data_IF_536654162109
#
_entry.id   IF_536654162109
#
_cell.length_a   1.000
_cell.length_b   1.000
_cell.length_c   1.000
_cell.angle_alpha   90.00
_cell.angle_beta   90.00
_cell.angle_gamma   90.00
#
_symmetry.space_group_name_H-M   'P 1'
#
loop_
_entity.id
_entity.type
_entity.pdbx_description
1 polymer ?
#
# COMPACT_ATOMS: atom_id res chain seq x y z
N UNK A 1 1.53 -3.01 -2.14
CA UNK A 1 2.46 -4.31 -3.15
C UNK A 1 3.69 -4.88 -2.21
N UNK A 2 4.25 -4.38 -1.74
CA UNK A 2 5.53 -5.18 -1.07
C UNK A 2 5.59 -6.11 -0.08
N UNK A 3 4.57 -6.49 0.48
CA UNK A 3 4.10 -7.20 1.23
C UNK A 3 4.24 -8.50 0.64
N UNK A 4 3.40 -8.54 -0.57
CA UNK A 4 2.12 -9.78 -1.27
C UNK A 4 3.46 -10.76 -1.68
N UNK A 5 4.75 -10.02 -1.97
CA UNK A 5 5.72 -10.61 -3.40
C UNK A 5 6.11 -12.02 -2.55
N UNK A 6 6.55 -11.69 -0.89
CA UNK A 6 6.96 -12.66 -0.02
C UNK A 6 5.39 -13.98 -0.07
N UNK A 7 4.42 -13.72 0.15
CA UNK A 7 3.58 -14.54 0.03
C UNK A 7 3.33 -15.99 -1.10
N UNK A 8 3.61 -15.05 -2.61
CA UNK A 8 3.24 -15.51 -3.62
C UNK A 8 4.67 -16.29 -4.70
N UNK A 9 5.46 -16.16 -4.08
CA UNK A 9 6.68 -16.77 -4.85
C UNK A 9 7.11 -15.64 -5.95
N UNK A 10 8.42 -16.54 -6.49
CA UNK A 10 9.05 -15.12 -8.06
C UNK A 10 8.50 -15.15 -8.92
N UNK A 11 7.28 -15.35 -9.46
CA UNK A 11 6.54 -15.66 -10.59
C UNK A 11 5.81 -14.84 -10.55
N UNK A 12 4.94 -13.77 -10.03
CA UNK A 12 4.08 -13.13 -9.80
C UNK A 12 4.32 -11.80 -10.88
N UNK A 13 3.03 -11.76 -11.82
CA UNK A 13 3.43 -10.69 -12.95
C UNK A 13 2.73 -9.18 -12.09
N UNK A 14 3.61 -7.82 -13.09
CA UNK A 14 2.79 -7.07 -12.26
C UNK A 14 0.64 -6.76 -12.64
N UNK A 15 0.60 -6.54 -13.32
CA UNK A 15 -0.99 -7.31 -13.59
C UNK A 15 -1.33 -8.06 -12.20
N UNK A 16 -0.75 -8.71 -11.79
CA UNK A 16 -1.02 -10.28 -11.35
C UNK A 16 -0.94 -9.21 -9.68
N UNK A 17 0.29 -8.90 -9.42
CA UNK A 17 0.26 -8.39 -8.01
C UNK A 17 -0.43 -6.78 -7.85
N UNK A 18 -1.23 -6.19 -8.85
CA UNK A 18 -2.31 -5.61 -8.71
C UNK A 18 -3.30 -6.07 -8.62
N UNK A 19 -3.64 -7.22 -9.04
CA UNK A 19 -5.41 -7.76 -9.05
C UNK A 19 -4.87 -8.32 -7.83
N UNK A 20 -3.85 -9.12 -7.07
CA UNK A 20 -3.82 -9.47 -5.28
C UNK A 20 -3.96 -8.37 -4.58
N UNK A 21 -3.21 -7.39 -4.93
CA UNK A 21 -3.38 -5.97 -4.19
C UNK A 21 -5.06 -5.84 -4.27
N UNK A 22 -5.47 -5.76 -4.99
CA UNK A 22 -6.84 -5.00 -5.21
C UNK A 22 -7.49 -6.18 -4.23
N UNK A 23 -7.52 -7.21 -4.62
CA UNK A 23 -8.46 -8.45 -3.86
C UNK A 23 -7.85 -8.35 -2.36
N UNK A 24 -6.67 -8.28 -1.57
CA UNK A 24 -6.37 -8.26 -0.32
C UNK A 24 -7.14 -6.93 0.25
N UNK A 25 -6.95 -5.30 -0.68
CA UNK A 25 -7.83 -4.53 -0.40
C UNK A 25 -9.19 -4.74 0.10
N UNK A 26 -9.71 -5.70 -1.01
CA UNK A 26 -10.88 -6.01 -0.76
C UNK A 26 -11.67 -6.85 0.48
N UNK A 27 -10.46 -7.34 1.28
CA UNK A 27 -10.70 -8.57 2.40
C UNK A 27 -11.12 -7.74 2.79
N UNK A 28 -12.45 -8.09 4.02
CA UNK A 28 -12.68 -7.74 5.50
C UNK A 28 -12.49 -8.64 6.72
N UNK A 29 -12.89 -7.81 7.73
CA UNK A 29 -12.79 -9.33 8.93
C UNK A 29 -14.33 -9.63 8.78
N UNK A 30 -14.05 -11.16 9.22
CA UNK A 30 -15.43 -11.34 9.35
C UNK A 30 -15.87 -10.75 10.33
N UNK A 31 -17.26 -11.25 10.68
CA UNK A 31 -18.52 -10.83 11.29
C UNK A 31 -17.12 -11.87 12.62
N UNK A 32 -17.25 -11.22 13.67
CA UNK A 32 -17.12 -11.91 15.67
C UNK A 32 -18.21 -12.42 15.86
N UNK A 33 -17.98 -13.84 16.32
CA UNK A 33 -19.22 -14.45 16.50
C UNK A 33 -19.64 -13.61 18.25
N UNK A 34 -18.49 -13.87 19.17
CA UNK A 34 -18.05 -13.11 20.36
C UNK A 34 -18.54 -11.70 20.39
N UNK A 35 -18.80 -11.14 19.57
CA UNK A 35 -19.06 -9.61 19.81
C UNK A 35 -20.53 -9.15 19.58
N UNK A 36 -21.16 -8.09 20.34
CA UNK A 36 -22.79 -8.03 20.67
C UNK A 36 -22.74 -7.19 19.07
N UNK A 37 -24.18 -7.50 18.84
CA UNK A 37 -24.27 -6.44 17.64
C UNK A 37 -24.18 -5.52 17.09
N UNK A 38 -23.28 -4.93 15.94
CA UNK A 38 -22.49 -3.57 15.33
C UNK A 38 -20.94 -3.75 16.55
N UNK A 39 -20.48 -5.00 16.97
CA UNK A 39 -19.23 -4.62 17.24
C UNK A 39 -18.80 -4.54 18.77
N UNK A 40 -20.24 -4.35 19.57
CA UNK A 40 -20.02 -3.44 20.60
C UNK A 40 -19.67 -4.46 21.76
N UNK A 41 -19.00 -4.18 22.25
CA UNK A 41 -18.32 -4.69 23.71
C UNK A 41 -19.38 -5.16 24.69
N UNK A 42 -19.02 -6.50 25.18
CA UNK A 42 -19.79 -7.15 26.77
C UNK A 42 -18.89 -6.27 27.65
N UNK A 43 -19.84 -6.03 28.61
CA UNK A 43 -19.82 -5.35 30.13
C UNK A 43 -18.07 -5.89 30.52
N UNK A 44 -17.73 -7.30 30.49
CA UNK A 44 -16.60 -8.28 30.29
C UNK A 44 -15.17 -7.13 29.68
N UNK A 45 -15.60 -7.76 28.65
CA UNK A 45 -14.72 -6.94 27.03
C UNK A 45 -14.26 -5.35 27.15
N UNK A 46 -15.58 -4.33 27.80
CA UNK A 46 -15.50 -3.54 28.36
C UNK A 46 -13.99 -3.13 29.18
N UNK A 47 -14.33 -3.12 30.26
CA UNK A 47 -13.54 -3.68 31.33
C UNK A 47 -12.05 -3.83 31.10
N UNK A 48 -11.87 -5.37 30.17
CA UNK A 48 -11.05 -5.71 29.24
C UNK A 48 -10.11 -4.87 28.86
N UNK A 49 -10.94 -3.80 28.03
CA UNK A 49 -10.14 -2.78 26.57
C UNK A 49 -9.80 -1.96 27.89
N UNK A 50 -10.52 -1.42 28.83
CA UNK A 50 -9.73 -0.04 29.73
C UNK A 50 -8.25 -1.18 30.78
N UNK A 51 -8.18 -2.53 30.88
CA UNK A 51 -7.08 -3.27 31.35
C UNK A 51 -5.94 -3.16 30.24
N UNK A 52 -6.20 -2.98 29.18
CA UNK A 52 -5.69 -3.60 28.19
C UNK A 52 -5.06 -2.28 27.61
N UNK A 53 -5.74 -1.53 27.34
CA UNK A 53 -5.15 0.28 26.87
C UNK A 53 -4.11 0.85 28.44
N UNK A 54 -5.05 0.35 29.56
CA UNK A 54 -4.13 0.92 30.87
C UNK A 54 -3.09 0.51 31.31
N UNK A 55 -3.26 -0.54 32.84
CA UNK A 55 -2.26 -0.57 33.33
C UNK A 55 -1.91 -2.17 32.71
N UNK A 56 -2.30 -3.34 32.15
CA UNK A 56 -1.90 -4.01 31.32
C UNK A 56 -0.88 -3.75 30.45
N UNK A 57 -0.76 -2.23 30.14
CA UNK A 57 0.30 -2.00 28.51
C UNK A 57 0.21 -2.22 27.21
N UNK A 58 -0.49 -3.38 27.29
CA UNK A 58 -0.69 -3.62 25.70
C UNK A 58 -0.97 -2.78 24.58
N UNK A 59 -1.40 -1.83 24.72
CA UNK A 59 -2.28 -0.38 24.22
C UNK A 59 -0.87 0.27 23.32
N UNK A 60 -0.02 0.48 24.60
CA UNK A 60 1.91 0.73 23.55
C UNK A 60 2.12 0.10 22.39
N UNK A 61 2.15 -1.27 22.11
CA UNK A 61 2.24 -1.74 21.18
C UNK A 61 1.37 -1.98 20.30
N UNK A 62 0.44 -2.56 20.55
CA UNK A 62 -1.19 -3.24 19.79
C UNK A 62 -1.86 -1.34 19.85
N UNK A 63 -1.58 -0.92 19.24
CA UNK A 63 -2.50 1.06 19.44
C UNK A 63 -3.16 0.87 17.54
N UNK A 64 -3.99 1.73 17.79
CA UNK A 64 -4.81 2.07 16.39
C UNK A 64 -5.94 1.50 16.38
N UNK A 65 -6.35 1.74 14.93
CA UNK A 65 -7.36 1.16 14.10
C UNK A 65 -7.45 -0.79 13.76
N UNK A 66 -6.15 -0.86 13.92
CA UNK A 66 -5.27 -2.04 13.29
C UNK A 66 -5.25 -2.91 14.75
N UNK A 67 -4.53 -2.21 15.89
CA UNK A 67 -3.83 -2.48 17.11
C UNK A 67 -2.33 -3.53 16.70
N UNK A 68 -1.75 -2.44 15.73
CA UNK A 68 -0.81 -2.68 15.32
C UNK A 68 0.02 -1.29 15.31
N UNK A 69 1.24 -1.23 16.43
CA UNK A 69 2.01 0.00 15.99
C UNK A 69 3.38 -0.10 14.53
N UNK A 70 3.13 -1.56 14.62
CA UNK A 70 4.25 -2.35 13.16
C UNK A 70 5.62 -2.18 13.59
N UNK A 71 5.67 -1.80 15.28
CA UNK A 71 7.46 -1.83 14.94
C UNK A 71 7.54 -3.50 15.32
N UNK A 72 9.16 -3.71 15.16
CA UNK A 72 9.93 -5.02 15.22
C UNK A 72 10.00 -5.22 16.92
N UNK A 73 9.90 -6.53 17.44
CA UNK A 73 10.33 -6.82 18.80
C UNK A 73 10.95 -7.92 19.07
N UNK A 74 11.99 -7.77 19.70
CA UNK A 74 12.97 -9.31 20.26
C UNK A 74 12.34 -10.09 21.22
N UNK A 75 12.75 -11.02 21.73
CA UNK A 75 12.30 -11.92 23.00
C UNK A 75 10.98 -13.07 22.65
N UNK A 76 10.06 -12.96 21.46
CA UNK A 76 8.86 -14.09 21.64
C UNK A 76 9.84 -15.06 21.09
N UNK A 77 10.22 -15.28 20.07
CA UNK A 77 11.30 -15.91 19.16
C UNK A 77 12.93 -15.86 19.77
N UNK A 78 13.30 -16.83 20.10
CA UNK A 78 14.67 -16.58 20.66
C UNK A 78 15.72 -16.50 19.32
N UNK A 79 16.24 -15.18 19.11
CA UNK A 79 17.37 -14.37 18.39
C UNK A 79 16.34 -14.18 16.74
N UNK A 80 15.40 -13.67 17.01
CA UNK A 80 14.44 -13.16 15.58
C UNK A 80 13.35 -12.29 16.29
N UNK A 81 13.50 -11.45 15.70
CA UNK A 81 12.98 -10.02 15.23
C UNK A 81 11.23 -10.34 14.53
N UNK A 82 10.56 -10.02 15.13
CA UNK A 82 9.37 -10.01 14.91
C UNK A 82 8.33 -9.31 15.51
N UNK A 83 7.64 -8.33 13.96
CA UNK A 83 7.02 -7.19 14.14
C UNK A 83 5.30 -7.89 15.09
N UNK A 84 5.06 -6.18 15.30
CA UNK A 84 4.08 -6.93 16.35
C UNK A 84 2.70 -6.67 15.37
N UNK A 85 1.68 -7.92 15.45
CA UNK A 85 1.13 -8.39 14.56
C UNK A 85 -0.51 -7.27 15.15
N UNK A 86 -0.99 -7.16 14.10
CA UNK A 86 -2.53 -6.26 14.18
C UNK A 86 -3.47 -7.69 15.03
N UNK A 87 -4.47 -7.39 15.58
CA UNK A 87 -4.83 -8.18 16.58
C UNK A 87 -6.50 -8.24 16.37
N UNK A 88 -6.62 -7.67 15.34
CA UNK A 88 -7.83 -7.84 14.34
C UNK A 88 -8.33 -8.87 13.63
N UNK A 89 -9.21 -9.90 14.12
CA UNK A 89 -9.38 -11.18 14.22
C UNK A 89 -8.16 -12.34 14.57
N UNK A 90 -7.63 -11.95 15.84
CA UNK A 90 -7.19 -12.75 16.96
C UNK A 90 -7.91 -14.22 17.65
N UNK A 91 -8.89 -13.84 17.78
CA UNK A 91 -9.84 -14.57 18.36
C UNK A 91 -10.34 -15.86 17.44
N UNK A 92 -9.78 -16.03 16.14
CA UNK A 92 -9.98 -17.42 15.38
C UNK A 92 -8.74 -17.65 14.74
N UNK A 93 -7.42 -17.19 15.09
CA UNK A 93 -6.28 -17.46 14.14
C UNK A 93 -5.31 -17.98 15.23
N UNK A 94 -5.82 -19.05 16.05
CA UNK A 94 -4.80 -20.01 16.68
C UNK A 94 -3.94 -21.26 15.54
N UNK A 95 -2.90 -21.69 15.76
CA UNK A 95 -1.84 -20.96 17.14
C UNK A 95 -0.96 -19.95 17.36
N UNK A 96 -0.61 -19.43 18.23
CA UNK A 96 -0.56 -17.97 18.35
C UNK A 96 1.20 -18.02 18.26
N UNK A 97 2.16 -16.82 18.13
CA UNK A 97 2.72 -17.30 18.12
C UNK A 97 3.80 -16.88 16.69
N UNK A 98 5.20 -16.35 16.26
CA UNK A 98 5.78 -16.90 15.07
C UNK A 98 5.46 -18.41 14.44
N UNK A 99 6.02 -19.22 15.58
CA UNK A 99 6.49 -20.70 15.21
C UNK A 99 4.88 -21.35 15.88
N UNK A 100 3.68 -20.58 16.12
CA UNK A 100 2.77 -21.63 16.75
C UNK A 100 2.82 -22.20 17.56
N UNK A 101 3.67 -21.51 18.93
CA UNK A 101 3.96 -21.78 19.75
C UNK A 101 2.73 -22.23 21.22
N UNK A 102 1.84 -20.89 20.69
CA UNK A 102 0.63 -21.47 21.87
C UNK A 102 -0.13 -21.62 21.36
N UNK A 103 -1.19 -22.69 21.68
CA UNK A 103 -2.21 -23.12 20.85
C UNK A 103 -3.49 -22.45 21.40
N UNK A 104 -3.31 -21.83 22.05
CA UNK A 104 -4.53 -21.14 22.61
C UNK A 104 -4.46 -19.44 23.50
N UNK A 105 -5.57 -19.11 22.70
CA UNK A 105 -5.46 -17.26 23.52
C UNK A 105 -5.06 -17.25 24.82
N UNK A 106 -5.42 -17.69 25.41
CA UNK A 106 -5.05 -17.82 26.96
C UNK A 106 -3.42 -17.90 27.28
N UNK A 107 -2.82 -18.91 25.99
CA UNK A 107 -1.58 -19.17 26.54
C UNK A 107 -0.82 -18.17 25.91
N UNK A 108 -1.34 -17.95 25.03
CA UNK A 108 -0.61 -16.59 23.96
C UNK A 108 -0.69 -15.07 25.21
N UNK A 109 -1.71 -14.85 25.84
CA UNK A 109 -1.99 -13.58 27.05
C UNK A 109 -0.67 -14.01 28.24
N UNK A 110 -1.03 -15.22 28.54
CA UNK A 110 -0.40 -15.42 29.87
C UNK A 110 1.04 -15.61 29.48
N UNK A 111 1.82 -15.75 28.41
CA UNK A 111 3.25 -14.88 27.83
C UNK A 111 3.11 -13.71 27.75
N UNK A 112 2.37 -12.78 26.86
CA UNK A 112 2.44 -11.52 26.68
C UNK A 112 2.24 -10.74 28.26
N UNK A 113 1.59 -11.07 29.04
CA UNK A 113 1.59 -10.59 30.65
C UNK A 113 3.39 -11.00 30.92
N UNK A 114 3.49 -11.68 30.90
CA UNK A 114 5.36 -11.75 31.33
C UNK A 114 6.47 -11.40 30.88
N UNK A 115 6.32 -11.56 29.62
CA UNK A 115 6.86 -10.68 28.46
C UNK A 115 6.70 -9.07 28.45
N UNK A 116 5.96 -8.40 28.51
CA UNK A 116 5.87 -7.03 28.83
C UNK A 116 6.08 -6.58 30.44
N UNK A 117 5.97 -7.73 31.05
CA UNK A 117 6.16 -7.35 32.77
C UNK A 117 5.07 -6.88 33.47
N UNK A 118 3.89 -7.05 32.44
CA UNK A 118 3.24 -6.32 33.20
C UNK A 118 2.08 -6.60 34.86
N UNK A 119 1.78 -5.52 35.20
CA UNK A 119 1.72 -6.14 36.90
C UNK A 119 0.85 -7.69 36.96
N UNK A 120 1.12 -7.70 38.21
CA UNK A 120 0.24 -8.81 38.57
C UNK A 120 -1.54 -8.84 38.64
N UNK A 121 -2.29 -9.41 37.71
CA UNK A 121 -3.07 -9.30 37.37
C UNK A 121 -4.34 -10.22 37.66
N UNK A 122 -5.75 -10.31 38.33
CA UNK A 122 -6.31 -11.39 38.92
C UNK A 122 -7.11 -11.90 37.65
N UNK A 123 -7.70 -13.36 38.22
CA UNK A 123 -8.05 -14.31 37.41
C UNK A 123 -9.10 -13.60 36.45
N UNK A 124 -9.99 -12.76 37.61
CA UNK A 124 -11.18 -12.33 36.51
C UNK A 124 -10.97 -11.19 35.31
N UNK A 125 -9.41 -10.26 36.05
CA UNK A 125 -8.71 -9.38 34.90
C UNK A 125 -8.19 -10.15 34.02
N UNK A 126 -7.86 -11.47 33.90
CA UNK A 126 -7.36 -11.80 33.04
C UNK A 126 -8.28 -12.70 31.98
N UNK A 127 -9.65 -12.96 32.55
CA UNK A 127 -10.72 -13.03 31.99
C UNK A 127 -11.50 -12.07 31.08
N UNK A 128 -11.27 -10.79 31.56
CA UNK A 128 -11.80 -9.71 31.16
C UNK A 128 -10.89 -9.09 30.20
N UNK A 129 -10.16 -9.38 30.08
CA UNK A 129 -8.64 -9.19 28.97
C UNK A 129 -9.07 -10.23 27.68
N UNK A 130 -9.61 -11.38 28.11
CA UNK A 130 -9.55 -12.47 26.97
C UNK A 130 -11.33 -11.87 26.40
N UNK A 131 -12.24 -12.25 27.12
CA UNK A 131 -13.42 -11.42 26.45
C UNK A 131 -13.03 -10.19 25.79
N UNK A 132 -12.22 -9.07 25.89
CA UNK A 132 -12.01 -8.51 24.73
C UNK A 132 -10.95 -8.58 24.18
N UNK A 133 -10.31 -9.49 24.15
CA UNK A 133 -9.68 -9.94 22.57
C UNK A 133 -10.38 -10.89 21.62
N UNK A 134 -11.60 -11.61 22.59
CA UNK A 134 -12.27 -12.78 21.55
C UNK A 134 -13.85 -11.61 21.25
N UNK A 135 -13.39 -10.38 21.13
CA UNK A 135 -14.36 -9.16 20.86
C UNK A 135 -14.33 -8.65 19.83
N UNK A 136 -12.59 -8.25 19.63
CA UNK A 136 -11.51 -7.75 18.36
C UNK A 136 -12.07 -7.80 17.20
N UNK A 137 -12.65 -6.75 16.45
CA UNK A 137 -12.50 -5.50 16.01
C UNK A 137 -13.29 -4.27 16.90
N UNK A 138 -14.45 -5.27 17.99
CA UNK A 138 -14.95 -4.27 18.62
C UNK A 138 -16.25 -3.07 17.77
N UNK A 139 -16.70 -2.18 18.29
CA UNK A 139 -17.27 -1.12 17.47
C UNK A 139 -16.47 -0.12 16.60
N UNK A 140 -15.51 -0.69 15.99
CA UNK A 140 -14.17 0.95 15.74
C UNK A 140 -14.78 -0.05 14.58
N UNK A 141 -14.83 1.73 13.11
CA UNK A 141 -14.59 1.68 11.97
C UNK A 141 -12.84 2.11 11.49
N UNK A 142 -12.80 1.74 10.44
CA UNK A 142 -11.26 2.18 10.05
C UNK A 142 -10.86 2.15 8.38
N UNK A 143 -10.40 2.69 7.84
CA UNK A 143 -10.66 2.50 6.12
C UNK A 143 -9.27 1.03 5.65
N UNK A 144 -9.92 0.47 5.19
CA UNK A 144 -9.26 -0.59 4.21
C UNK A 144 -8.30 -0.33 3.48
N UNK A 145 -9.10 0.67 2.69
CA UNK A 145 -8.21 0.98 1.59
C UNK A 145 -8.85 2.54 0.80
N UNK A 146 -7.57 2.83 0.04
CA UNK A 146 -7.93 4.06 -0.50
C UNK A 146 -7.47 4.18 -2.46
N UNK A 147 -8.14 4.39 -3.30
CA UNK A 147 -7.75 4.19 -4.77
C UNK A 147 -7.83 6.11 -5.04
N UNK A 148 -7.00 7.24 -5.08
CA UNK A 148 -5.36 6.08 -5.40
C UNK A 148 -4.71 5.90 -3.69
N UNK A 149 -3.60 5.21 -3.66
CA UNK A 149 -3.22 5.05 -2.47
C UNK A 149 -2.29 6.14 -1.57
N UNK A 150 -3.19 6.77 -0.45
CA UNK A 150 -1.89 7.46 0.15
C UNK A 150 -0.74 8.10 -0.28
N UNK A 151 0.36 8.83 -0.47
CA UNK A 151 1.56 9.01 -1.41
C UNK A 151 1.49 8.67 -2.42
N UNK A 152 0.48 8.24 -3.10
CA UNK A 152 0.68 8.02 -4.96
C UNK A 152 0.77 9.53 -5.06
N UNK A 153 1.78 9.21 -6.49
CA UNK A 153 2.29 10.31 -7.14
C UNK A 153 2.24 9.87 -8.61
N UNK A 154 1.95 11.10 -9.83
CA UNK A 154 1.62 10.43 -10.98
C UNK A 154 0.54 10.07 -11.12
N UNK A 155 -0.61 10.39 -10.23
CA UNK A 155 -2.21 9.13 -10.73
C UNK A 155 -2.29 10.06 -11.85
N UNK A 156 -3.57 9.17 -12.87
CA UNK A 156 -4.09 9.36 -13.95
C UNK A 156 -5.29 10.08 -13.43
N UNK A 157 -5.31 11.75 -14.04
CA UNK A 157 -6.57 12.29 -13.32
C UNK A 157 -7.85 11.94 -13.41
N UNK A 158 -8.13 10.50 -14.56
CA UNK A 158 -9.23 10.12 -14.17
C UNK A 158 -9.14 8.66 -13.20
N UNK A 159 -8.36 8.32 -12.75
CA UNK A 159 -8.67 7.46 -11.72
C UNK A 159 -9.22 7.63 -10.72
N UNK A 160 -10.18 6.39 -10.48
CA UNK A 160 -11.56 6.40 -9.74
C UNK A 160 -11.13 7.10 -8.28
N UNK A 161 -11.63 8.29 -7.66
CA UNK A 161 -11.83 8.69 -5.95
C UNK A 161 -12.22 7.98 -5.28
N UNK A 162 -11.86 6.42 -4.50
CA UNK A 162 -12.61 5.62 -3.66
C UNK A 162 -11.72 5.41 -2.47
N UNK A 163 -12.82 5.51 -1.51
CA UNK A 163 -12.21 4.96 -0.11
C UNK A 163 -13.23 3.52 0.28
N UNK A 164 -12.53 2.50 1.17
CA UNK A 164 -13.33 1.51 1.09
C UNK A 164 -13.00 1.39 2.79
N UNK A 165 -13.76 1.37 3.16
CA UNK A 165 -14.06 1.15 5.07
C UNK A 165 -14.31 0.22 5.21
N UNK A 166 -13.91 -0.27 6.73
CA UNK A 166 -14.33 -1.60 6.99
C UNK A 166 -15.40 -2.46 7.06
N UNK A 167 -16.71 -1.31 7.61
CA UNK A 167 -18.41 -1.50 7.43
C UNK A 167 -18.84 -0.77 6.42
N UNK A 168 -20.05 -0.94 6.30
CA UNK A 168 -21.07 -0.93 5.90
C UNK A 168 -21.34 0.69 6.61
N UNK A 169 -21.07 2.15 5.33
CA UNK A 169 -21.61 3.54 6.17
C UNK A 169 -22.95 3.48 6.62
N UNK A 170 -23.28 4.59 7.50
CA UNK A 170 -24.63 4.82 8.00
C UNK A 170 -24.84 5.93 6.80
N UNK A 171 -26.14 6.43 6.05
CA UNK A 171 -26.86 6.87 5.09
C UNK A 171 -26.58 8.66 5.63
N UNK A 172 -26.22 9.43 4.91
CA UNK A 172 -26.81 10.60 5.06
C UNK A 172 -25.46 11.51 5.29
N UNK A 173 -23.99 10.85 5.44
CA UNK A 173 -23.07 11.27 5.55
C UNK A 173 -21.47 11.80 4.64
N UNK A 174 -22.05 11.92 3.60
CA UNK A 174 -21.44 12.66 1.76
C UNK A 174 -20.65 13.64 2.61
N UNK A 175 -21.43 14.40 3.51
CA UNK A 175 -20.41 15.69 3.93
C UNK A 175 -19.11 15.32 4.89
N UNK A 176 -19.30 14.20 5.72
CA UNK A 176 -17.92 14.17 5.92
C UNK A 176 -17.03 13.82 5.27
N UNK A 177 -17.03 13.68 3.94
CA UNK A 177 -15.87 13.61 2.88
C UNK A 177 -15.74 15.03 1.95
N UNK A 178 -14.54 15.45 1.89
CA UNK A 178 -13.88 16.58 1.11
C UNK A 178 -13.14 15.84 -0.27
N UNK A 179 -12.65 16.45 -1.05
CA UNK A 179 -11.36 16.28 -1.85
C UNK A 179 -11.19 18.20 -2.37
N UNK A 180 -9.97 18.18 -1.70
CA UNK A 180 -9.31 19.48 -1.53
C UNK A 180 -7.75 19.86 -2.37
N UNK A 181 -7.94 20.60 -2.93
CA UNK A 181 -5.92 20.54 -3.51
C UNK A 181 -5.09 20.65 -2.31
N UNK A 182 -4.11 19.82 -2.57
CA UNK A 182 -3.21 20.16 -1.05
C UNK A 182 -2.17 21.31 -1.42
N UNK A 183 -2.74 22.68 -1.18
CA UNK A 183 -2.21 23.50 -0.82
C UNK A 183 -2.11 24.40 0.66
N UNK A 184 -1.89 25.57 0.84
CA UNK A 184 -2.13 25.88 2.24
C UNK A 184 -3.24 26.58 2.06
N UNK A 185 -4.50 26.79 1.24
CA UNK A 185 -5.75 27.63 0.67
C UNK A 185 -6.77 26.50 0.73
N UNK A 186 -6.40 25.02 0.45
CA UNK A 186 -7.15 24.25 0.36
C UNK A 186 -8.43 24.08 -0.35
N UNK A 187 -8.18 24.87 -1.35
CA UNK A 187 -9.45 24.70 -2.30
C UNK A 187 -10.30 23.63 -2.90
N UNK A 188 -11.57 23.76 -2.76
CA UNK A 188 -12.68 22.40 -2.37
C UNK A 188 -12.51 21.91 -4.12
N UNK A 189 -12.30 20.87 -4.29
CA UNK A 189 -12.67 20.41 -5.94
C UNK A 189 -14.24 20.14 -6.20
N UNK A 190 -14.49 21.12 -6.88
CA UNK A 190 -15.74 20.52 -7.36
C UNK A 190 -16.49 19.12 -7.83
N UNK A 191 -17.60 18.79 -7.50
CA UNK A 191 -17.86 17.55 -7.37
C UNK A 191 -19.06 16.70 -6.14
N UNK A 192 -19.50 15.87 -6.68
CA UNK A 192 -19.94 14.77 -5.55
C UNK A 192 -19.55 13.40 -5.06
N UNK A 193 -19.83 13.55 -3.57
CA UNK A 193 -19.43 12.33 -2.99
C UNK A 193 -20.31 11.20 -2.95
N UNK A 194 -20.40 10.33 -3.64
CA UNK A 194 -20.99 8.96 -3.08
C UNK A 194 -21.07 7.63 -2.40
N UNK A 195 -21.80 7.87 -1.20
CA UNK A 195 -21.67 6.90 -0.58
C UNK A 195 -22.60 5.47 -0.44
N UNK A 196 -22.14 4.39 -0.69
CA UNK A 196 -23.31 3.27 -1.06
C UNK A 196 -22.67 2.31 -0.41
N UNK A 197 -23.02 1.69 0.72
CA UNK A 197 -22.13 0.45 1.70
C UNK A 197 -21.06 0.93 2.44
N UNK A 198 -19.93 -0.03 2.07
CA UNK A 198 -18.89 0.63 2.36
C UNK A 198 -18.01 1.48 1.84
N UNK A 199 -18.74 1.71 0.78
CA UNK A 199 -18.02 3.05 -0.22
C UNK A 199 -18.02 3.78 -0.59
N UNK A 200 -17.30 5.17 -0.25
CA UNK A 200 -17.20 6.54 -0.84
C UNK A 200 -16.55 6.67 -1.98
N UNK A 201 -16.87 7.08 -3.21
CA UNK A 201 -16.36 7.57 -4.30
C UNK A 201 -16.71 8.79 -4.43
N UNK A 202 -15.81 10.09 -4.98
CA UNK A 202 -16.20 10.95 -5.78
C UNK A 202 -16.25 11.19 -6.86
N UNK A 203 -17.18 12.11 -7.28
CA UNK A 203 -17.52 12.08 -8.78
C UNK A 203 -17.23 13.22 -8.94
N UNK A 204 -15.75 13.93 -9.32
CA UNK A 204 -15.47 15.21 -10.04
C UNK A 204 -16.69 15.87 -11.14
N UNK A 205 -16.94 17.05 -11.01
CA UNK A 205 -17.86 17.79 -12.05
C UNK A 205 -17.34 17.85 -13.66
N UNK A 206 -16.18 17.71 -13.59
CA UNK A 206 -15.64 17.76 -14.77
C UNK A 206 -15.44 16.34 -15.39
N UNK A 207 -15.44 15.15 -15.05
CA UNK A 207 -15.33 13.72 -15.01
C UNK A 207 -13.59 13.57 -15.09
N UNK A 208 -13.00 14.38 -14.43
CA UNK A 208 -11.31 14.40 -14.27
C UNK A 208 -11.30 15.23 -13.24
N UNK A 209 -10.28 14.84 -12.59
CA UNK A 209 -9.12 16.25 -11.89
C UNK A 209 -8.37 17.04 -13.00
N UNK A 210 -7.75 17.79 -12.19
CA UNK A 210 -6.58 18.80 -13.36
C UNK A 210 -5.46 18.43 -12.93
N UNK A 211 -4.58 17.99 -13.89
CA UNK A 211 -3.36 17.08 -13.79
C UNK A 211 -2.62 18.01 -13.19
N UNK A 212 -1.11 17.39 -12.97
CA UNK A 212 -0.01 17.81 -11.94
C UNK A 212 -0.56 18.98 -10.70
N UNK A 213 -1.39 18.46 -9.91
CA UNK A 213 -1.95 19.10 -9.12
C UNK A 213 -2.20 17.96 -7.57
N UNK A 214 -1.37 18.24 -6.66
CA UNK A 214 -1.87 17.68 -5.63
C UNK A 214 -2.40 17.74 -4.81
N UNK A 215 -3.50 16.62 -4.38
CA UNK A 215 -4.63 16.76 -3.47
C UNK A 215 -4.72 15.90 -2.26
N UNK A 216 -5.59 16.02 -1.31
CA UNK A 216 -5.92 15.77 -0.52
C UNK A 216 -7.46 15.12 -0.37
N UNK A 217 -7.54 13.85 0.59
CA UNK A 217 -9.06 13.79 0.36
C UNK A 217 -8.95 13.70 2.62
N UNK A 218 -10.06 14.05 2.36
CA UNK A 218 -10.32 14.54 4.46
C UNK A 218 -11.63 13.81 4.64
N UNK A 219 -11.57 13.30 5.52
CA UNK A 219 -12.63 12.02 5.99
C UNK A 219 -12.91 12.50 7.71
N UNK A 220 -13.74 13.67 7.49
CA UNK A 220 -13.82 13.97 8.91
C UNK A 220 -14.59 12.73 10.64
N UNK A 221 -14.16 12.67 11.44
CA UNK A 221 -14.43 12.22 12.41
C UNK A 221 -15.47 13.01 13.34
N UNK A 222 -17.03 12.27 13.55
CA UNK A 222 -16.93 11.09 13.88
C UNK A 222 -17.47 10.67 12.28
N UNK A 223 -17.44 9.41 12.18
CA UNK A 223 -17.72 8.19 11.20
C UNK A 223 -18.28 7.32 11.38
N UNK A 224 -20.55 7.13 11.01
CA UNK A 224 -20.57 6.35 11.60
C UNK A 224 -20.97 4.71 10.65
N UNK A 225 -20.77 3.54 11.20
CA UNK A 225 -21.39 2.72 10.66
C UNK A 225 -22.94 2.40 10.19
N UNK A 226 -23.65 1.08 10.00
CA UNK A 226 -24.54 1.33 9.58
C UNK A 226 -25.21 0.70 10.72
N UNK A 227 -24.29 -0.43 11.71
CA UNK A 227 -24.34 -0.86 12.62
C UNK A 227 -24.10 -0.37 13.97
N UNK A 228 -23.47 0.93 13.75
CA UNK A 228 -22.81 1.62 15.21
C UNK A 228 -21.51 1.35 15.21
N UNK A 229 -20.79 1.18 14.35
CA UNK A 229 -18.99 1.13 14.82
C UNK A 229 -19.02 2.89 14.61
N UNK A 230 -18.20 3.12 14.79
CA UNK A 230 -17.59 4.90 14.67
C UNK A 230 -16.27 4.90 14.14
N UNK A 231 -16.01 5.39 13.49
CA UNK A 231 -14.30 6.16 13.47
C UNK A 231 -14.37 7.78 13.97
N UNK A 232 -13.46 6.98 14.98
CA UNK A 232 -13.13 8.33 16.36
C UNK A 232 -12.39 9.54 15.70
N UNK A 233 -11.25 9.33 14.77
CA UNK A 233 -10.10 10.17 14.47
C UNK A 233 -10.52 10.35 13.09
N UNK A 234 -9.82 11.38 12.41
CA UNK A 234 -10.21 12.17 11.10
C UNK A 234 -9.11 11.12 10.24
N UNK A 235 -9.30 11.17 9.42
CA UNK A 235 -8.74 10.27 8.07
C UNK A 235 -7.94 11.28 6.96
N UNK A 236 -6.85 11.21 6.53
CA UNK A 236 -6.30 12.06 5.40
C UNK A 236 -5.39 11.24 4.25
N UNK A 237 -5.91 11.46 3.15
CA UNK A 237 -5.21 10.53 1.91
C UNK A 237 -4.53 11.49 1.01
N UNK A 238 -2.84 11.37 0.69
CA UNK A 238 -2.81 12.27 0.18
C UNK A 238 -2.16 11.77 -1.53
N UNK A 239 -2.37 12.81 -2.43
CA UNK A 239 -1.88 12.05 -3.60
C UNK A 239 -1.68 12.64 -4.77
N UNK A 240 -1.21 12.80 -5.76
CA UNK A 240 -0.59 14.32 -6.73
C UNK A 240 -1.03 13.37 -7.91
N UNK A 241 -1.89 14.03 -9.15
CA UNK A 241 -1.85 13.84 -10.71
C UNK A 241 -0.71 13.63 -11.44
N UNK A 242 -0.47 13.00 -12.33
CA UNK A 242 0.72 13.72 -13.11
C UNK A 242 -0.20 14.32 -14.55
N UNK A 243 1.09 14.29 -15.53
CA UNK A 243 0.45 15.59 -16.63
C UNK A 243 -0.03 14.61 -17.52
N UNK A 244 -0.14 15.07 -18.32
CA UNK A 244 -0.84 13.63 -19.95
C UNK A 244 0.06 13.09 -20.43
N UNK A 245 0.35 11.94 -20.71
CA UNK A 245 1.50 11.53 -21.83
C UNK A 245 1.48 12.48 -22.72
N UNK A 246 2.65 12.85 -23.83
CA UNK A 246 2.22 13.41 -25.00
C UNK A 246 2.68 12.57 -25.82
N UNK A 247 3.64 11.18 -25.68
CA UNK A 247 4.29 10.33 -25.81
C UNK A 247 3.90 8.81 -25.39
N UNK A 248 3.69 8.15 -26.14
CA UNK A 248 3.24 6.56 -25.88
C UNK A 248 4.87 6.03 -26.19
N UNK A 249 4.78 4.75 -25.17
CA UNK A 249 6.47 4.33 -24.76
C UNK A 249 5.92 2.51 -25.45
N UNK A 250 4.67 2.16 -25.63
CA UNK A 250 4.11 0.74 -26.68
C UNK A 250 5.08 1.20 -27.60
N UNK A 251 5.98 -0.61 -26.89
CA UNK A 251 7.29 -1.17 -28.41
C UNK A 251 8.52 -1.66 -27.86
N UNK A 252 9.11 -2.32 -28.09
CA UNK A 252 10.48 -2.49 -28.39
C UNK A 252 12.04 -1.52 -28.39
N UNK A 253 12.57 -1.41 -26.89
CA UNK A 253 13.33 -0.36 -27.00
C UNK A 253 14.83 -1.32 -26.38
N UNK A 254 15.71 -1.05 -27.26
CA UNK A 254 17.26 -1.34 -26.46
C UNK A 254 17.57 -0.45 -25.63
N UNK A 255 17.95 -0.70 -24.40
CA UNK A 255 18.08 0.01 -23.68
C UNK A 255 19.68 0.15 -22.95
N UNK A 256 20.62 1.09 -23.30
CA UNK A 256 22.12 1.00 -22.79
C UNK A 256 22.07 1.72 -20.80
N UNK A 257 23.13 1.05 -20.25
CA UNK A 257 23.19 1.64 -18.98
C UNK A 257 25.07 2.25 -19.37
N UNK A 258 25.13 3.31 -18.94
CA UNK A 258 26.53 3.79 -18.86
C UNK A 258 27.63 3.71 -17.71
N UNK A 259 27.36 2.52 -17.97
CA UNK A 259 28.28 1.83 -16.67
C UNK A 259 30.63 1.62 -16.86
N UNK A 260 30.46 1.58 -18.71
CA UNK A 260 31.52 1.50 -18.53
C UNK A 260 32.45 2.87 -18.47
N UNK A 261 32.18 3.93 -17.72
CA UNK A 261 32.67 5.57 -17.35
C UNK A 261 33.09 5.03 -15.98
N UNK A 262 32.77 3.85 -15.61
CA UNK A 262 33.03 3.87 -13.80
C UNK A 262 34.72 2.66 -13.92
N UNK A 263 34.71 2.27 -15.23
CA UNK A 263 36.29 1.47 -15.49
C UNK A 263 35.99 0.41 -15.04
N UNK A 264 35.16 -0.38 -14.47
CA UNK A 264 34.58 -1.29 -14.05
C UNK A 264 34.35 -2.52 -15.06
N UNK A 265 34.07 -1.85 -16.76
CA UNK A 265 33.69 -2.90 -17.61
C UNK A 265 34.40 -1.92 -18.61
N UNK A 266 34.54 -2.93 -19.59
CA UNK A 266 34.78 -2.62 -21.43
C UNK A 266 34.12 -1.97 -21.81
N UNK A 267 32.94 -2.54 -22.03
CA UNK A 267 31.28 -1.70 -23.02
C UNK A 267 30.29 -1.30 -21.98
N UNK A 268 29.27 -0.66 -22.22
CA UNK A 268 28.29 0.12 -21.56
C UNK A 268 26.92 -1.42 -21.64
N UNK A 269 26.33 -1.98 -20.90
CA UNK A 269 25.45 -3.10 -20.68
C UNK A 269 23.92 -2.84 -21.35
N UNK A 270 24.14 -4.00 -22.27
CA UNK A 270 22.53 -3.23 -23.16
C UNK A 270 21.31 -4.48 -22.89
N UNK A 271 20.46 -4.19 -22.71
CA UNK A 271 18.68 -4.76 -22.16
C UNK A 271 18.06 -4.65 -23.23
N UNK A 272 16.39 -5.55 -23.76
CA UNK A 272 15.98 -5.15 -24.06
C UNK A 272 14.59 -4.89 -23.40
N UNK A 273 13.85 -4.00 -23.54
CA UNK A 273 12.52 -2.96 -22.53
C UNK A 273 11.39 -3.57 -23.85
N UNK A 274 10.39 -4.81 -23.56
CA UNK A 274 9.48 -4.49 -24.43
C UNK A 274 8.42 -3.95 -23.41
N UNK A 275 7.76 -2.53 -23.74
CA UNK A 275 6.73 -1.99 -23.04
C UNK A 275 5.18 -1.59 -23.55
N UNK A 276 4.03 -1.52 -22.57
CA UNK A 276 2.52 -1.71 -22.79
C UNK A 276 2.61 -0.11 -22.43
N UNK A 277 1.74 0.70 -22.96
CA UNK A 277 1.27 1.99 -22.17
C UNK A 277 0.01 1.90 -22.40
N UNK A 278 -1.06 1.74 -21.00
CA UNK A 278 -2.23 2.22 -20.66
C UNK A 278 -2.93 3.47 -20.99
N UNK A 279 -4.13 3.81 -21.13
CA UNK A 279 -4.49 5.36 -21.18
C UNK A 279 -4.38 5.74 -19.28
N UNK A 280 -3.58 7.29 -19.42
CA UNK A 280 -3.70 7.72 -18.84
C UNK A 280 -1.85 7.90 -18.70
N UNK A 281 -1.26 7.06 -19.21
CA UNK A 281 0.33 6.80 -19.25
C UNK A 281 0.84 5.48 -17.89
N UNK A 282 0.07 4.74 -17.47
CA UNK A 282 0.27 3.74 -16.87
C UNK A 282 1.17 2.81 -17.87
N UNK A 283 2.66 1.87 -17.54
CA UNK A 283 3.35 1.39 -18.61
C UNK A 283 3.67 0.39 -17.49
N UNK A 284 3.32 -0.68 -18.26
CA UNK A 284 3.98 -1.87 -18.05
C UNK A 284 5.22 -2.85 -19.13
N UNK A 285 6.04 -3.58 -18.95
CA UNK A 285 7.25 -3.77 -19.40
C UNK A 285 8.13 -4.92 -18.70
N UNK A 286 8.14 -6.09 -20.31
CA UNK A 286 9.11 -6.94 -19.58
C UNK A 286 10.57 -6.60 -20.27
N UNK A 287 11.39 -6.92 -19.04
CA UNK A 287 12.78 -6.64 -19.60
C UNK A 287 13.71 -8.11 -19.59
N UNK A 288 13.71 -8.02 -20.84
CA UNK A 288 14.75 -9.21 -21.81
C UNK A 288 16.02 -8.75 -21.71
N UNK A 289 17.25 -9.55 -21.14
CA UNK A 289 18.50 -10.22 -21.67
C UNK A 289 19.57 -8.98 -21.27
N UNK A 290 20.81 -9.63 -21.02
CA UNK A 290 22.18 -8.59 -20.75
C UNK A 290 22.97 -9.69 -20.79
N UNK A 291 22.87 -10.50 -21.84
CA UNK A 291 23.89 -11.17 -22.19
C UNK A 291 24.62 -12.50 -20.94
N UNK A 292 23.11 -12.94 -20.67
CA UNK A 292 22.53 -13.99 -19.87
C UNK A 292 22.76 -13.47 -18.37
N UNK A 293 23.10 -11.77 -17.81
CA UNK A 293 23.21 -11.54 -16.98
C UNK A 293 22.19 -11.42 -15.79
N UNK A 294 21.02 -10.64 -16.57
CA UNK A 294 19.83 -10.60 -16.08
C UNK A 294 18.81 -11.54 -16.52
N UNK A 295 18.31 -11.89 -15.47
CA UNK A 295 16.60 -13.12 -15.47
C UNK A 295 15.46 -12.02 -15.38
N UNK A 296 14.87 -12.63 -16.38
CA UNK A 296 13.54 -11.75 -16.99
C UNK A 296 13.21 -10.92 -15.80
N UNK A 297 12.75 -9.95 -16.06
CA UNK A 297 12.05 -8.56 -15.06
C UNK A 297 10.97 -8.08 -15.81
N UNK A 298 10.61 -7.34 -14.68
CA UNK A 298 9.62 -6.52 -15.27
C UNK A 298 9.71 -4.93 -14.66
N UNK A 299 9.12 -4.21 -15.81
CA UNK A 299 9.68 -2.43 -15.31
C UNK A 299 8.22 -1.67 -15.04
N UNK A 300 7.66 -1.29 -14.20
CA UNK A 300 6.87 -0.90 -14.17
C UNK A 300 6.90 0.70 -13.90
N UNK A 301 6.06 1.56 -14.52
CA UNK A 301 5.88 3.04 -14.05
C UNK A 301 4.59 4.03 -15.07
N UNK A 302 5.13 5.16 -14.94
CA UNK A 302 4.21 6.15 -16.12
C UNK A 302 4.91 6.82 -16.34
N UNK A 303 4.36 7.50 -17.70
CA UNK A 303 4.45 8.75 -18.20
C UNK A 303 3.27 9.74 -17.98
N UNK A 304 4.20 10.70 -17.80
CA UNK A 304 3.83 11.96 -17.81
C UNK A 304 4.14 13.13 -18.51
N UNK A 305 3.47 14.19 -19.65
CA UNK A 305 4.15 14.53 -20.82
C UNK A 305 5.25 14.11 -21.34
N UNK A 306 6.22 14.24 -21.36
CA UNK A 306 7.74 13.51 -22.43
C UNK A 306 8.07 12.84 -21.55
N UNK A 307 8.08 12.73 -19.89
CA UNK A 307 8.88 11.62 -18.81
C UNK A 307 8.62 10.69 -18.37
N UNK A 308 9.06 9.46 -18.56
CA UNK A 308 8.77 8.16 -18.63
C UNK A 308 9.53 7.89 -16.68
N UNK A 309 9.01 8.03 -15.77
CA UNK A 309 9.15 7.63 -14.57
C UNK A 309 8.90 5.92 -14.28
N UNK A 310 9.72 5.13 -14.04
CA UNK A 310 10.18 3.76 -13.45
C UNK A 310 9.93 3.42 -12.10
N UNK A 311 8.87 2.94 -11.91
CA UNK A 311 8.83 2.72 -9.73
C UNK A 311 10.10 1.45 -10.24
N UNK A 312 10.52 1.92 -8.77
CA UNK A 312 11.95 0.93 -8.17
C UNK A 312 11.20 -0.42 -7.94
N UNK A 313 12.05 -0.97 -8.74
CA UNK A 313 12.17 -3.01 -8.54
C UNK A 313 13.82 -3.34 -8.24
N UNK A 314 13.20 -4.74 -8.52
CA UNK A 314 14.66 -5.42 -7.92
C UNK A 314 15.17 -5.92 -9.21
N UNK A 315 16.16 -5.96 -9.70
CA UNK A 315 16.91 -6.52 -10.96
C UNK A 315 17.67 -7.50 -10.37
N UNK A 316 16.95 -8.97 -11.00
CA UNK A 316 17.96 -10.43 -10.33
C UNK A 316 18.94 -10.77 -11.23
N UNK A 317 20.25 -10.46 -10.85
CA UNK A 317 20.89 -10.91 -11.59
C UNK A 317 21.99 -12.22 -11.72
N UNK A 318 22.90 -12.54 -12.28
CA UNK A 318 23.21 -13.88 -11.78
C UNK A 318 24.77 -13.64 -10.98
N UNK A 319 24.78 -12.30 -10.31
CA UNK A 319 26.42 -11.84 -9.55
C UNK A 319 25.25 -11.55 -8.24
N UNK A 320 23.93 -11.25 -7.96
CA UNK A 320 23.48 -11.33 -6.92
C UNK A 320 21.75 -10.07 -7.46
N UNK A 321 20.62 -9.48 -6.38
CA UNK A 321 19.70 -8.65 -7.01
C UNK A 321 20.19 -7.25 -6.46
N UNK A 322 20.30 -6.56 -7.60
CA UNK A 322 20.16 -4.89 -7.62
C UNK A 322 19.02 -4.28 -7.25
N UNK A 323 18.58 -3.48 -6.07
CA UNK A 323 17.70 -2.53 -5.86
C UNK A 323 18.02 -1.40 -6.87
N UNK A 324 17.03 -1.27 -7.59
CA UNK A 324 16.70 0.25 -8.32
C UNK A 324 15.58 1.17 -7.47
N UNK A 325 16.21 1.86 -6.83
CA UNK A 325 15.46 2.85 -6.35
C UNK A 325 14.71 3.78 -6.42
N UNK A 326 15.16 4.38 -7.72
CA UNK A 326 14.14 5.19 -8.59
C UNK A 326 15.17 4.93 -10.41
N UNK A 327 14.20 5.36 -11.39
CA UNK A 327 14.93 5.91 -12.85
C UNK A 327 13.67 6.56 -13.52
N UNK A 328 14.63 7.25 -13.91
CA UNK A 328 13.40 8.00 -15.33
C UNK A 328 14.14 7.89 -16.62
N UNK A 329 13.53 8.41 -17.57
CA UNK A 329 14.11 8.58 -19.33
C UNK A 329 12.94 10.19 -19.67
N UNK A 330 13.83 11.21 -19.84
CA UNK A 330 13.19 12.29 -20.75
C UNK A 330 12.85 11.44 -22.37
N UNK A 331 11.77 11.65 -22.54
CA UNK A 331 11.40 11.07 -24.05
C UNK A 331 11.63 11.84 -25.49
N UNK A 332 12.14 11.57 -26.17
CA UNK A 332 11.28 12.09 -27.87
C UNK A 332 11.07 11.30 -28.68
N UNK A 333 10.32 11.99 -29.33
CA UNK A 333 9.31 11.68 -30.63
C UNK A 333 10.27 12.12 -31.47
N UNK A 334 10.95 11.87 -32.91
CA UNK A 334 11.55 12.15 -33.16
C UNK A 334 10.67 12.70 -34.86
N UNK A 335 9.74 11.40 -35.20
CA UNK A 335 8.98 11.47 -36.74
C UNK A 335 7.51 12.13 -36.29
N UNK A 336 7.23 11.81 -34.39
CA UNK A 336 5.80 12.71 -34.57
C UNK A 336 4.54 12.28 -34.88
N UNK A 337 5.20 10.58 -35.05
CA UNK A 337 4.00 9.47 -35.22
C UNK A 337 3.09 9.26 -33.50
N UNK A 338 3.55 10.43 -32.54
CA UNK A 338 2.98 9.71 -31.52
C UNK A 338 3.91 8.72 -30.44
N UNK A 339 4.92 8.40 -30.79
CA UNK A 339 5.45 7.25 -29.91
C UNK A 339 6.99 7.65 -29.79
N UNK A 340 7.30 7.06 -28.89
CA UNK A 340 8.70 7.95 -28.21
C UNK A 340 9.42 6.88 -29.01
N UNK A 341 10.67 7.26 -29.49
CA UNK A 341 11.59 6.97 -30.09
C UNK A 341 13.03 6.52 -29.61
N UNK A 342 13.12 7.85 -28.76
CA UNK A 342 14.42 7.91 -27.86
C UNK A 342 13.79 7.64 -26.34
N UNK A 343 15.27 7.89 -25.35
CA UNK A 343 15.09 8.47 -24.09
C UNK A 343 16.26 8.50 -23.37
N UNK A 344 16.31 9.57 -22.64
CA UNK A 344 18.00 9.77 -21.98
C UNK A 344 17.42 9.89 -20.27
N UNK A 345 18.24 9.07 -19.49
CA UNK A 345 18.02 9.86 -18.09
C UNK A 345 18.60 8.74 -17.04
N UNK A 346 18.07 8.99 -15.76
CA UNK A 346 19.09 8.62 -14.94
C UNK A 346 18.55 7.18 -13.94
N UNK A 347 19.28 6.54 -14.12
CA UNK A 347 19.19 5.68 -12.89
C UNK A 347 19.68 5.06 -11.58
N UNK A 348 18.97 5.16 -10.81
CA UNK A 348 19.48 4.90 -9.05
C UNK A 348 19.57 4.04 -8.68
N UNK A 349 21.03 3.22 -8.24
CA UNK A 349 21.41 2.02 -7.98
C UNK A 349 22.25 1.73 -6.83
N UNK A 350 21.69 1.22 -6.01
CA UNK A 350 23.34 1.00 -4.14
C UNK A 350 23.44 3.17 -4.30
N UNK A 351 22.69 4.02 -4.08
CA UNK A 351 22.98 5.10 -3.77
C UNK A 351 23.82 5.77 -5.09
N UNK A 352 23.92 5.52 -5.79
CA UNK A 352 24.80 5.85 -7.50
C UNK A 352 23.90 6.17 -8.21
N UNK A 353 24.16 7.36 -9.09
CA UNK A 353 23.61 7.31 -10.50
C UNK A 353 24.04 7.46 -11.83
N UNK A 354 23.75 6.75 -12.32
CA UNK A 354 24.14 5.52 -13.51
C UNK A 354 22.98 6.60 -14.27
N UNK A 355 23.81 6.95 -15.77
CA UNK A 355 23.46 7.53 -17.16
C UNK A 355 22.80 6.55 -17.88
N UNK A 356 21.45 6.02 -18.24
CA UNK A 356 20.83 5.15 -18.95
C UNK A 356 20.08 6.02 -20.07
N UNK A 357 20.04 5.15 -21.41
CA UNK A 357 19.32 5.67 -22.54
C UNK A 357 18.30 4.18 -23.35
N UNK A 358 17.10 4.84 -23.87
CA UNK A 358 16.40 4.00 -24.30
C UNK A 358 16.71 4.24 -25.85
N UNK A 359 16.50 3.33 -27.41
CA UNK A 359 16.78 3.34 -28.39
C UNK A 359 15.19 2.33 -28.75
N UNK A 360 14.03 3.19 -29.77
CA UNK A 360 13.05 2.00 -29.91
C UNK A 360 13.26 1.22 -31.03
N UNK A 361 13.07 -0.01 -31.17
CA UNK A 361 13.75 -0.59 -32.17
C UNK A 361 12.87 -0.62 -33.35
N UNK A 362 12.98 -0.58 -34.34
CA UNK A 362 12.24 -0.48 -35.47
C UNK A 362 11.77 -1.85 -36.18
N UNK A 363 10.47 -1.65 -35.20
CA UNK A 363 9.17 -2.74 -35.57
C UNK A 363 8.17 -1.94 -36.13
N UNK A 364 7.74 -1.97 -37.59
CA UNK A 364 6.90 -1.51 -38.33
C UNK A 364 5.86 -2.67 -38.03
#
# INVERSE_FOLDING_TARGET
SREVLRLVGAQATGEQMQQLTLYMQSITAPPNPSSRPGGRFTEAGRRGKALFEGVAGCGGCHSGPLLTNRATVEGKTAGKQTDVPGLIGVYDTAPYGREGQWPTLQAMLDFALAYTGAPPLSDDDKADLLAYLHELPGPSLWLNSAQPLSGADHVWAQTPIELTFSHGLAPGQADRFALVVDDEEGAPVDGAWQVRGRVARFLPEGGALANETAYRVEVQAPLQGALGQVLEAPITVRFATGGVPEVDVSGRYVVTLGLARFGIIDEDPQAIVAALQAPGGNVTGVLEGLDDLVELSHVEGVVSGLRFVVDPFLLATQIGDFQVESAYLDLVDEDGDGLADTGEGVIRVLGTDVQWSAERTEAR
#
